data_IF_276459545890
#
_entry.id   IF_276459545890
#
_cell.length_a   1.000
_cell.length_b   1.000
_cell.length_c   1.000
_cell.angle_alpha   90.00
_cell.angle_beta   90.00
_cell.angle_gamma   90.00
#
_symmetry.space_group_name_H-M   'P 1'
#
loop_
_entity.id
_entity.type
_entity.pdbx_description
1 polymer ?
#
# COMPACT_ATOMS: atom_id res chain seq x y z
N UNK A 1 26.39 -15.89 -11.31
CA UNK A 1 25.16 -15.20 -11.91
C UNK A 1 24.36 -15.48 -11.38
N UNK A 2 23.70 -14.52 -10.37
CA UNK A 2 22.93 -15.01 -8.90
C UNK A 2 21.45 -14.77 -9.76
N UNK A 3 20.80 -15.99 -10.23
CA UNK A 3 19.45 -16.28 -11.28
C UNK A 3 18.36 -15.41 -10.25
N UNK A 4 17.94 -14.20 -10.76
CA UNK A 4 16.46 -13.53 -10.05
C UNK A 4 15.23 -14.64 -10.30
N UNK A 5 15.07 -14.68 -9.00
CA UNK A 5 14.02 -16.05 -8.77
C UNK A 5 13.02 -15.00 -9.46
N UNK A 6 11.95 -15.36 -10.31
CA UNK A 6 10.23 -14.39 -10.15
C UNK A 6 9.74 -15.67 -9.39
N UNK A 7 9.34 -15.12 -8.48
CA UNK A 7 8.40 -15.66 -7.64
C UNK A 7 7.08 -16.26 -7.63
N UNK A 8 6.81 -17.18 -9.02
CA UNK A 8 5.76 -18.25 -9.41
C UNK A 8 4.97 -17.24 -10.04
N UNK A 9 5.09 -16.17 -10.98
CA UNK A 9 4.24 -14.88 -10.74
C UNK A 9 3.55 -14.03 -9.64
N UNK A 10 3.69 -14.59 -8.55
CA UNK A 10 3.34 -13.75 -7.68
C UNK A 10 3.83 -12.68 -7.39
N UNK A 11 3.07 -11.25 -6.93
CA UNK A 11 3.56 -10.09 -6.82
C UNK A 11 3.31 -9.61 -4.47
N UNK A 12 4.34 -8.62 -4.28
CA UNK A 12 4.51 -8.53 -2.91
C UNK A 12 2.96 -8.60 -2.25
N UNK A 13 1.90 -8.40 -2.48
CA UNK A 13 0.81 -8.09 -2.16
C UNK A 13 0.08 -9.92 -1.99
N UNK A 14 1.03 -10.72 -1.87
CA UNK A 14 0.40 -12.14 -2.08
C UNK A 14 1.49 -12.88 -1.19
N UNK A 15 0.80 -13.77 -0.40
CA UNK A 15 1.80 -14.62 0.87
C UNK A 15 2.57 -15.24 0.08
N UNK A 16 2.71 -16.08 -1.29
CA UNK A 16 3.06 -16.57 -1.64
C UNK A 16 4.93 -16.06 -2.06
N UNK A 17 4.57 -15.09 -2.22
CA UNK A 17 5.58 -14.06 -2.86
C UNK A 17 6.97 -14.14 -1.48
N UNK A 18 6.27 -13.98 -0.56
CA UNK A 18 7.78 -14.06 0.41
C UNK A 18 7.70 -15.59 0.47
N UNK A 19 6.89 -16.64 0.65
CA UNK A 19 7.47 -18.10 0.75
C UNK A 19 8.32 -18.39 -0.24
N UNK A 20 8.31 -17.90 -1.40
CA UNK A 20 9.28 -18.75 -2.24
C UNK A 20 10.51 -17.30 -2.35
N UNK A 21 10.56 -17.14 -1.59
CA UNK A 21 11.74 -16.34 -1.34
C UNK A 21 12.18 -14.95 -1.82
N UNK A 22 10.74 -14.51 -2.32
CA UNK A 22 10.39 -12.74 -2.75
C UNK A 22 11.33 -12.01 -2.13
N UNK A 23 11.80 -10.74 -2.35
CA UNK A 23 12.51 -10.09 -1.87
C UNK A 23 11.37 -8.65 -1.00
N UNK A 24 11.47 -8.44 0.13
CA UNK A 24 10.55 -7.32 0.67
C UNK A 24 10.97 -6.29 0.04
N UNK A 25 9.69 -5.69 -0.64
CA UNK A 25 9.82 -3.90 -0.82
C UNK A 25 10.66 -2.86 -0.18
N UNK A 26 10.79 -1.77 -0.36
CA UNK A 26 11.57 -0.53 0.64
C UNK A 26 10.30 0.14 0.42
N UNK A 27 9.42 1.31 1.72
CA UNK A 27 8.39 2.06 1.39
C UNK A 27 8.45 3.02 -0.19
N UNK A 28 10.05 3.21 -0.18
CA UNK A 28 10.35 4.34 -1.52
C UNK A 28 10.15 3.22 -2.42
N UNK A 29 10.00 2.24 -2.56
CA UNK A 29 9.68 1.14 -4.24
C UNK A 29 8.09 1.13 -3.74
N UNK A 30 8.05 0.85 -2.91
CA UNK A 30 6.00 0.56 -2.94
C UNK A 30 5.16 1.67 -3.59
N UNK A 31 5.74 3.27 -2.70
CA UNK A 31 5.58 4.52 -3.06
C UNK A 31 5.40 4.30 -4.70
N UNK A 32 6.30 4.10 -5.20
CA UNK A 32 6.92 4.09 -6.62
C UNK A 32 6.05 3.45 -7.82
N UNK A 33 5.80 1.95 -7.25
CA UNK A 33 4.93 1.02 -7.92
C UNK A 33 3.49 1.72 -8.05
N UNK A 34 2.63 2.49 -6.89
CA UNK A 34 1.47 3.00 -6.40
C UNK A 34 1.72 4.02 -7.49
N UNK A 35 2.24 5.00 -7.72
CA UNK A 35 2.24 6.05 -8.87
C UNK A 35 2.40 5.45 -10.10
N UNK A 36 3.32 4.51 -10.47
CA UNK A 36 3.06 3.93 -11.81
C UNK A 36 2.15 3.05 -12.43
N UNK A 37 1.32 3.02 -11.15
CA UNK A 37 -0.18 2.03 -11.56
C UNK A 37 -1.15 2.50 -11.39
N UNK A 38 -1.29 4.36 -11.12
CA UNK A 38 -2.24 5.26 -11.05
C UNK A 38 -3.54 4.84 -10.34
N UNK A 39 -3.27 3.72 -9.30
CA UNK A 39 -4.09 3.42 -8.53
C UNK A 39 -4.83 4.59 -7.35
N UNK A 40 -6.07 4.61 -7.26
CA UNK A 40 -6.44 5.61 -6.18
C UNK A 40 -6.57 4.57 -4.89
N UNK A 41 -6.79 3.72 -4.41
CA UNK A 41 -6.86 3.12 -3.05
C UNK A 41 -8.51 3.13 -3.23
N UNK A 42 -8.87 2.39 -2.09
CA UNK A 42 -10.31 1.78 -1.77
C UNK A 42 -11.12 2.57 -1.38
N UNK A 43 -10.46 3.71 -0.99
CA UNK A 43 -11.53 5.26 -0.60
C UNK A 43 -11.78 6.27 -1.63
N UNK A 44 -11.01 5.72 -3.36
CA UNK A 44 -11.54 6.34 -4.15
C UNK A 44 -12.78 7.09 -4.61
N UNK A 45 -13.94 6.17 -4.50
CA UNK A 45 -15.34 6.43 -5.18
C UNK A 45 -15.97 7.43 -3.60
N UNK A 46 -15.18 7.70 -2.52
CA UNK A 46 -15.59 8.29 -1.40
C UNK A 46 -15.02 9.38 -1.56
N UNK A 47 -13.73 9.80 -1.74
CA UNK A 47 -12.82 11.21 -2.23
C UNK A 47 -13.83 11.80 -3.36
N UNK A 48 -13.59 10.93 -4.52
CA UNK A 48 -14.38 11.30 -5.44
C UNK A 48 -15.93 12.54 -5.16
N UNK A 49 -17.03 11.80 -4.11
CA UNK A 49 -17.82 12.58 -3.87
C UNK A 49 -17.48 13.83 -3.04
N UNK A 50 -16.35 13.76 -2.49
CA UNK A 50 -15.61 14.54 -1.06
C UNK A 50 -15.35 15.77 -2.03
N UNK A 51 -14.47 15.26 -3.16
CA UNK A 51 -14.34 16.09 -4.29
C UNK A 51 -15.14 17.31 -4.60
N UNK A 52 -16.91 16.76 -5.23
CA UNK A 52 -18.04 17.40 -5.22
C UNK A 52 -18.53 18.15 -4.35
N UNK A 53 -18.31 18.64 -3.45
CA UNK A 53 -18.70 19.32 -2.23
C UNK A 53 -17.98 20.48 -2.64
N UNK A 54 -18.87 21.90 -1.88
CA UNK A 54 -18.40 23.33 -2.00
C UNK A 54 -17.12 23.61 -1.01
N UNK A 55 -16.65 24.32 -1.51
CA UNK A 55 -15.99 25.06 -0.38
C UNK A 55 -16.36 25.64 0.81
N UNK A 56 -16.14 25.57 2.53
CA UNK A 56 -14.54 25.07 2.69
C UNK A 56 -15.03 23.20 2.89
N UNK A 57 -15.99 23.08 2.73
CA UNK A 57 -16.39 21.64 3.40
C UNK A 57 -15.63 20.45 2.60
N UNK A 58 -15.47 20.77 1.44
CA UNK A 58 -14.01 19.83 0.15
C UNK A 58 -13.15 19.47 0.96
N UNK A 59 -12.05 21.11 1.17
CA UNK A 59 -10.82 20.77 1.74
C UNK A 59 -10.79 19.75 3.09
N UNK A 60 -11.95 20.50 3.99
CA UNK A 60 -11.65 19.82 5.77
C UNK A 60 -11.99 18.68 5.12
N UNK A 61 -12.90 17.78 4.63
CA UNK A 61 -12.67 16.56 4.94
C UNK A 61 -11.38 16.05 3.81
N UNK A 62 -11.46 16.06 2.62
CA UNK A 62 -10.11 15.83 2.42
C UNK A 62 -8.74 16.00 3.40
N UNK A 63 -8.45 17.11 3.84
CA UNK A 63 -7.43 16.77 5.07
C UNK A 63 -7.65 16.16 6.13
N UNK A 64 -9.13 15.52 6.67
CA UNK A 64 -9.31 14.49 7.33
C UNK A 64 -8.69 13.29 7.30
N UNK A 65 -9.72 12.74 5.57
CA UNK A 65 -8.37 11.69 5.31
C UNK A 65 -7.53 11.64 5.03
N UNK A 66 -6.58 12.64 4.81
CA UNK A 66 -5.03 12.66 4.86
C UNK A 66 -4.46 12.09 5.89
N UNK A 67 -5.36 13.01 7.05
CA UNK A 67 -4.85 13.13 8.30
C UNK A 67 -4.74 11.22 9.16
N UNK A 68 -5.83 11.13 8.51
CA UNK A 68 -6.40 9.11 8.65
C UNK A 68 -5.36 8.08 8.21
N UNK A 69 -5.22 8.59 6.98
CA UNK A 69 -4.51 7.58 5.49
C UNK A 69 -2.66 7.94 6.70
N UNK A 70 -1.86 8.85 6.82
CA UNK A 70 -1.13 9.24 7.39
C UNK A 70 -0.55 8.41 8.74
N UNK A 71 -1.79 8.90 9.66
CA UNK A 71 -1.77 8.13 10.99
C UNK A 71 -1.55 6.16 10.73
N UNK A 72 -2.87 5.39 9.80
CA UNK A 72 -2.57 4.31 9.30
C UNK A 72 -1.16 3.92 8.50
N UNK A 73 -0.78 5.10 7.69
CA UNK A 73 0.59 4.77 6.82
C UNK A 73 1.38 4.50 8.06
N UNK A 74 1.58 5.26 8.65
CA UNK A 74 2.96 5.20 10.00
C UNK A 74 2.84 3.68 10.94
N UNK A 75 1.64 3.63 11.16
CA UNK A 75 1.81 2.39 12.08
C UNK A 75 1.85 0.64 10.82
N UNK A 76 1.29 1.26 9.94
CA UNK A 76 1.40 -0.23 8.74
C UNK A 76 2.90 -0.35 8.61
N UNK A 77 3.30 0.66 8.40
CA UNK A 77 4.91 1.19 8.13
C UNK A 77 5.94 0.48 9.35
N UNK A 78 5.84 0.26 10.65
CA UNK A 78 6.24 -0.17 11.87
C UNK A 78 5.79 -1.58 11.78
N UNK A 79 4.19 -2.18 11.45
CA UNK A 79 4.12 -3.32 11.54
C UNK A 79 4.73 -4.56 10.29
N UNK A 80 5.06 -3.57 8.82
CA UNK A 80 5.54 -3.84 7.90
C UNK A 80 6.88 -4.54 7.96
N UNK A 81 7.89 -3.85 8.75
CA UNK A 81 8.97 -3.79 9.59
C UNK A 81 9.54 -5.05 10.72
N UNK A 82 8.47 -4.98 10.87
CA UNK A 82 8.21 -6.18 12.19
C UNK A 82 7.85 -7.63 11.25
N UNK A 83 7.55 -7.48 10.49
CA UNK A 83 7.15 -8.63 9.86
C UNK A 83 8.48 -8.70 8.97
N UNK A 84 8.75 -8.15 7.82
CA UNK A 84 9.91 -7.98 7.31
C UNK A 84 11.05 -8.98 8.18
N UNK A 85 11.59 -8.10 9.41
CA UNK A 85 12.45 -8.95 10.10
C UNK A 85 12.30 -10.37 10.54
N UNK A 86 10.74 -10.56 10.74
CA UNK A 86 10.61 -11.99 11.10
C UNK A 86 10.78 -13.23 10.04
N UNK A 87 10.36 -12.31 8.86
CA UNK A 87 10.43 -12.95 7.67
C UNK A 87 12.04 -12.94 7.35
N UNK A 88 13.08 -12.28 8.13
CA UNK A 88 14.68 -12.50 7.63
C UNK A 88 15.08 -13.30 8.37
N UNK A 89 14.63 -13.72 9.95
CA UNK A 89 14.57 -14.56 11.04
C UNK A 89 14.55 -15.84 10.88
N UNK A 90 13.06 -16.04 10.03
CA UNK A 90 12.86 -17.26 9.92
C UNK A 90 13.36 -18.17 8.64
N UNK A 91 13.21 -19.18 8.34
CA UNK A 91 13.48 -19.90 7.28
C UNK A 91 12.26 -19.56 6.64
N UNK A 92 13.00 -19.01 5.28
CA UNK A 92 12.05 -18.91 4.15
C UNK A 92 12.11 -20.14 2.99
N UNK A 93 11.52 -21.02 3.10
CA UNK A 93 11.25 -22.08 2.72
C UNK A 93 10.47 -22.60 1.52
N UNK A 94 10.87 -22.86 0.44
CA UNK A 94 10.79 -23.22 -1.00
C UNK A 94 10.93 -24.41 -0.82
N UNK A 95 9.43 -25.65 -0.65
CA UNK A 95 9.95 -26.76 -1.13
C UNK A 95 9.42 -26.96 -2.50
N UNK A 96 10.07 -28.06 -3.41
CA UNK A 96 9.65 -28.35 -4.62
C UNK A 96 9.39 -29.15 -4.53
N UNK A 97 8.97 -30.21 -3.81
CA UNK A 97 8.56 -31.60 -3.89
C UNK A 97 7.12 -31.34 -2.96
N UNK A 98 7.00 -30.09 -2.26
CA UNK A 98 5.44 -29.86 -1.08
C UNK A 98 5.24 -28.33 -1.64
N UNK A 99 4.71 -28.07 -2.37
CA UNK A 99 4.29 -26.53 -2.72
C UNK A 99 3.10 -26.21 -2.38
N UNK A 100 2.59 -26.95 -1.41
CA UNK A 100 1.46 -26.66 0.02
C UNK A 100 1.75 -26.78 0.72
N UNK A 101 3.12 -26.90 1.53
CA UNK A 101 3.15 -26.12 2.81
C UNK A 101 2.86 -25.27 3.68
N UNK A 102 2.21 -25.18 4.64
CA UNK A 102 1.47 -24.17 4.92
C UNK A 102 2.62 -23.09 5.31
N UNK A 103 1.82 -22.18 4.66
CA UNK A 103 2.35 -20.57 4.50
C UNK A 103 2.47 -19.91 6.42
N UNK A 104 3.81 -19.54 6.53
CA UNK A 104 3.92 -19.15 7.73
C UNK A 104 3.10 -17.73 7.96
N UNK A 105 2.68 -17.61 9.25
CA UNK A 105 1.97 -16.69 9.64
C UNK A 105 2.57 -15.03 9.08
N UNK A 106 4.02 -14.77 9.44
CA UNK A 106 5.04 -13.79 8.78
C UNK A 106 4.66 -13.48 7.15
N UNK A 107 4.66 -14.56 6.25
CA UNK A 107 4.45 -14.52 4.82
C UNK A 107 3.49 -13.49 4.65
N UNK A 108 1.81 -13.81 5.81
CA UNK A 108 0.80 -13.36 5.54
C UNK A 108 0.34 -11.76 6.13
N UNK A 109 1.30 -11.69 6.99
CA UNK A 109 1.86 -10.33 7.63
C UNK A 109 2.26 -9.73 6.89
N UNK A 110 3.52 -9.51 6.29
CA UNK A 110 4.19 -8.87 5.68
C UNK A 110 3.34 -9.18 4.33
N UNK A 111 2.75 -9.65 3.49
CA UNK A 111 1.39 -9.75 2.25
C UNK A 111 0.48 -8.58 2.60
N UNK A 112 -0.11 -8.54 3.67
CA UNK A 112 -1.46 -7.98 4.14
C UNK A 112 -0.66 -6.23 4.60
N UNK A 113 0.42 -6.13 4.98
CA UNK A 113 0.82 -4.79 5.39
C UNK A 113 1.39 -4.09 4.23
N UNK A 114 1.97 -4.78 3.59
CA UNK A 114 2.55 -4.38 2.06
C UNK A 114 1.08 -4.16 1.28
N UNK A 115 0.27 -4.34 1.34
CA UNK A 115 -1.50 -4.00 1.27
C UNK A 115 -2.06 -2.96 0.83
N UNK A 116 -1.68 -2.18 2.98
CA UNK A 116 -2.22 -1.29 3.58
C UNK A 116 -1.20 -0.16 3.40
N UNK A 117 0.34 -0.61 2.97
CA UNK A 117 0.73 0.55 2.60
C UNK A 117 0.60 0.85 1.10
N UNK A 118 0.38 0.23 0.07
CA UNK A 118 0.08 0.70 -1.10
C UNK A 118 -1.02 1.37 -0.86
N UNK A 119 -1.91 1.23 -0.63
CA UNK A 119 -3.37 1.66 -0.52
C UNK A 119 -3.61 2.79 0.43
N UNK A 120 -2.25 3.18 1.23
CA UNK A 120 -2.29 4.50 1.80
C UNK A 120 -1.60 5.15 0.99
N UNK A 121 -0.48 4.93 0.48
CA UNK A 121 0.41 5.77 -0.75
C UNK A 121 -1.12 5.98 -1.50
N UNK A 122 -1.84 4.94 -1.82
CA UNK A 122 -3.06 5.73 -3.40
C UNK A 122 -3.87 6.52 -2.89
N UNK A 123 -4.52 6.42 -1.84
CA UNK A 123 -4.90 7.63 -1.01
C UNK A 123 -4.17 9.09 -0.81
N UNK A 124 -3.19 8.82 -0.22
CA UNK A 124 -2.54 10.07 -0.15
C UNK A 124 -2.27 11.00 -1.39
N UNK A 125 -1.11 10.44 -2.27
CA UNK A 125 -1.11 10.67 -3.90
C UNK A 125 -2.41 11.31 -4.06
N UNK A 126 -3.76 10.59 -4.28
CA UNK A 126 -4.94 11.24 -4.69
C UNK A 126 -5.51 12.30 -3.63
N UNK A 127 -5.18 12.54 -2.51
CA UNK A 127 -5.84 13.23 -1.96
C UNK A 127 -4.68 14.56 -2.27
N UNK A 128 -3.70 14.21 -2.05
CA UNK A 128 -2.75 15.71 -2.32
C UNK A 128 -3.05 15.98 -3.57
N UNK A 129 -3.24 15.38 -4.73
CA UNK A 129 -3.51 16.01 -6.01
C UNK A 129 -4.69 16.91 -6.33
N UNK A 130 -5.89 16.54 -5.51
CA UNK A 130 -7.57 17.35 -5.16
C UNK A 130 -6.57 18.47 -4.71
N UNK A 131 -6.19 18.29 -3.34
CA UNK A 131 -5.60 19.19 -2.36
C UNK A 131 -4.54 20.53 -2.90
N UNK A 132 -3.90 20.38 -4.14
CA UNK A 132 -2.94 21.03 -5.02
C UNK A 132 -3.95 21.79 -5.47
N UNK A 133 -5.48 22.19 -5.95
CA UNK A 133 -6.01 22.93 -6.37
C UNK A 133 -7.43 23.16 -5.36
N UNK A 134 -7.01 24.34 -5.05
CA UNK A 134 -8.48 25.10 -4.52
C UNK A 134 -9.69 25.15 -5.55
N UNK A 135 -10.65 24.69 -5.60
CA UNK A 135 -11.90 25.13 -6.27
C UNK A 135 -12.43 26.66 -5.74
N UNK A 136 -12.66 27.22 -7.00
CA UNK A 136 -12.85 28.55 -6.97
C UNK A 136 -13.98 29.03 -5.88
N UNK A 137 -14.07 29.73 -5.00
CA UNK A 137 -14.79 29.79 -3.95
C UNK A 137 -16.34 30.60 -4.23
N UNK A 138 -16.28 31.17 -5.56
CA UNK A 138 -17.04 32.09 -6.11
C UNK A 138 -17.59 31.23 -7.40
N UNK A 139 -17.23 30.34 -7.78
CA UNK A 139 -17.78 29.87 -9.43
C UNK A 139 -19.54 29.46 -9.10
N UNK A 140 -20.00 30.51 -8.78
CA UNK A 140 -21.33 30.52 -8.25
C UNK A 140 -22.39 31.36 -9.11
N UNK A 141 -21.51 31.63 -10.22
CA UNK A 141 -22.01 32.51 -11.40
C UNK A 141 -21.64 31.71 -12.64
#
# INVERSE_FOLDING_TARGET
MAATFESMGYGPCHPWYYHTGGTPLYPKQIKRCVIASGYRGYLAGEIERIDQCAEPKRTHELRAIKATALTQLKRDLSGYREAVCELRQGEVFYDKADPYRSIGDYCVSASLKHNHIYNAFAILNYVDELLAHQKDLFDLF
#
